data_IF_707969957122
#
_entry.id   IF_707969957122
#
_cell.length_a   1.000
_cell.length_b   1.000
_cell.length_c   1.000
_cell.angle_alpha   90.00
_cell.angle_beta   90.00
_cell.angle_gamma   90.00
#
_symmetry.space_group_name_H-M   'P 1'
#
loop_
_entity.id
_entity.type
_entity.pdbx_description
1 polymer ?
#
# COMPACT_ATOMS: atom_id res chain seq x y z
N UNK A 1 0.24 -1.60 -5.90
CA UNK A 1 0.50 -1.21 -4.76
C UNK A 1 -0.64 -1.70 -3.89
N UNK A 2 -0.73 -1.83 -2.96
CA UNK A 2 -2.21 -2.82 -1.76
C UNK A 2 -2.46 -1.63 -0.96
N UNK A 3 -3.85 -1.95 -0.20
CA UNK A 3 -4.26 -1.02 0.86
C UNK A 3 -4.13 -1.99 1.77
N UNK A 4 -3.37 -1.67 2.71
CA UNK A 4 -2.93 -2.88 3.98
C UNK A 4 -3.29 -2.12 5.36
N UNK A 5 -3.19 -2.72 6.39
CA UNK A 5 -3.73 -2.04 7.94
C UNK A 5 -2.35 -2.71 8.56
N UNK A 6 -1.67 -1.70 8.94
CA UNK A 6 -0.51 -1.59 9.86
C UNK A 6 -0.78 -1.05 11.13
N UNK A 7 -0.79 -1.79 11.97
CA UNK A 7 -0.59 -0.90 13.77
C UNK A 7 -1.90 -1.06 13.86
N UNK A 8 -3.17 -1.25 13.05
CA UNK A 8 -4.67 -0.30 12.97
C UNK A 8 -4.79 0.40 11.74
N UNK A 9 -3.71 1.61 11.52
CA UNK A 9 -4.03 2.58 10.89
C UNK A 9 -3.83 2.15 9.34
N UNK A 10 -5.04 2.05 8.14
CA UNK A 10 -5.10 2.11 6.67
C UNK A 10 -4.07 3.01 5.98
N UNK A 11 -2.99 2.39 5.62
CA UNK A 11 -1.99 2.53 4.71
C UNK A 11 -1.78 2.32 3.40
N UNK A 12 -1.61 2.80 2.26
CA UNK A 12 -1.26 2.40 1.06
C UNK A 12 0.29 2.06 1.00
N UNK A 13 0.43 1.01 0.65
CA UNK A 13 2.11 0.09 0.42
C UNK A 13 2.26 -0.43 -0.87
N UNK A 14 3.80 -0.29 -1.25
CA UNK A 14 4.56 -0.34 -2.52
C UNK A 14 5.64 -1.58 -1.63
N UNK A 15 5.99 -2.50 -2.08
CA UNK A 15 6.47 -3.83 -1.81
C UNK A 15 6.70 -4.89 -2.61
N UNK A 16 7.78 -6.09 -2.62
CA UNK A 16 8.18 -6.44 -4.03
C UNK A 16 6.90 -8.00 -3.69
N UNK A 17 6.58 -7.90 -2.53
CA UNK A 17 5.28 -8.98 -2.39
C UNK A 17 4.16 -8.77 -2.91
N UNK A 18 3.65 -7.20 -3.22
CA UNK A 18 2.51 -7.30 -3.67
C UNK A 18 2.27 -6.72 -5.24
N UNK A 19 3.05 -7.61 -5.93
CA UNK A 19 3.46 -7.88 -7.49
C UNK A 19 3.09 -9.04 -7.49
N UNK A 20 1.78 -9.72 -8.37
CA UNK A 20 1.16 -10.95 -8.34
C UNK A 20 2.36 -12.35 -8.58
N UNK A 21 3.36 -12.23 -8.89
CA UNK A 21 4.36 -13.22 -9.26
C UNK A 21 5.54 -13.66 -8.78
N UNK A 22 5.84 -13.04 -7.38
CA UNK A 22 6.90 -13.29 -6.92
C UNK A 22 7.03 -13.89 -5.36
N UNK A 23 7.28 -14.78 -5.49
CA UNK A 23 7.26 -15.59 -4.45
C UNK A 23 6.18 -15.99 -2.93
N UNK A 24 6.02 -17.00 -2.25
CA UNK A 24 5.08 -16.84 -1.38
C UNK A 24 6.18 -16.68 -0.42
N UNK A 25 6.19 -15.17 0.74
CA UNK A 25 6.39 -15.01 1.43
C UNK A 25 6.74 -15.98 2.82
N UNK A 26 8.22 -16.56 2.40
CA UNK A 26 7.81 -17.45 3.61
C UNK A 26 7.81 -16.62 5.11
N UNK A 27 6.64 -16.93 6.05
CA UNK A 27 6.18 -16.78 7.17
C UNK A 27 7.11 -15.93 8.30
N UNK A 28 8.41 -16.08 7.47
CA UNK A 28 9.93 -15.62 8.87
C UNK A 28 10.56 -14.75 8.78
N UNK A 29 10.61 -14.16 6.90
CA UNK A 29 11.00 -12.93 6.93
C UNK A 29 10.67 -11.96 6.81
N UNK A 30 10.87 -10.69 7.48
CA UNK A 30 10.41 -9.29 7.44
C UNK A 30 10.54 -8.73 5.98
N UNK A 31 9.51 -8.00 5.97
CA UNK A 31 9.29 -7.48 4.72
C UNK A 31 9.79 -5.76 4.60
N UNK A 32 10.41 -5.51 3.43
CA UNK A 32 10.41 -3.99 3.59
C UNK A 32 9.53 -3.29 2.39
N UNK A 33 8.82 -2.42 2.85
CA UNK A 33 7.66 -1.77 2.57
C UNK A 33 7.77 -0.32 2.41
N UNK A 34 7.47 0.19 0.89
CA UNK A 34 7.17 2.20 1.28
C UNK A 34 5.85 1.94 1.91
N UNK A 35 5.76 2.46 2.82
CA UNK A 35 4.08 3.32 2.93
C UNK A 35 4.02 4.50 2.88
N UNK A 36 3.04 4.65 2.55
CA UNK A 36 2.47 5.75 1.34
C UNK A 36 0.94 6.48 2.56
N UNK A 37 0.35 7.26 3.18
CA UNK A 37 -0.19 7.69 4.35
C UNK A 37 -1.07 8.91 3.36
N UNK A 38 -2.77 8.31 3.36
CA UNK A 38 -3.67 9.54 3.13
C UNK A 38 -3.57 10.96 3.47
N UNK A 39 -3.15 12.04 2.60
CA UNK A 39 -3.11 13.31 2.53
C UNK A 39 -4.51 13.91 2.06
N UNK A 40 -4.93 13.83 1.10
CA UNK A 40 -6.29 14.24 0.75
C UNK A 40 -6.45 14.15 -0.52
N UNK A 41 -8.18 13.95 -0.45
CA UNK A 41 -8.68 13.46 -1.89
C UNK A 41 -8.26 12.18 -2.21
N UNK A 42 -7.47 11.69 -3.25
CA UNK A 42 -7.00 10.62 -4.21
C UNK A 42 -4.98 10.77 -3.67
N UNK A 43 -4.60 11.38 -2.78
CA UNK A 43 -3.46 12.15 -3.05
C UNK A 43 -2.72 11.06 -1.66
N UNK A 44 -2.10 10.10 -2.22
CA UNK A 44 -1.33 9.68 -1.03
C UNK A 44 0.33 9.46 -1.61
N UNK A 45 1.07 10.32 -0.27
CA UNK A 45 2.50 10.43 0.02
C UNK A 45 3.32 10.05 0.29
N UNK A 46 4.37 9.57 0.15
CA UNK A 46 5.52 8.71 0.72
C UNK A 46 5.24 9.41 2.31
N UNK A 47 5.67 8.56 3.06
CA UNK A 47 6.01 8.43 5.07
C UNK A 47 7.17 8.40 5.46
N UNK A 48 7.29 7.01 5.15
CA UNK A 48 7.96 6.14 5.42
C UNK A 48 8.48 4.77 4.73
N UNK A 49 10.04 4.02 4.83
CA UNK A 49 10.19 3.44 4.37
C UNK A 49 10.36 2.03 5.90
N UNK A 50 9.63 0.88 5.65
CA UNK A 50 9.60 0.42 6.91
C UNK A 50 9.92 -1.38 6.62
N UNK A 51 10.82 -2.01 7.40
CA UNK A 51 10.88 -3.50 7.55
C UNK A 51 9.71 -4.12 8.14
N UNK A 52 8.77 -4.81 8.26
CA UNK A 52 7.43 -5.52 8.86
C UNK A 52 7.64 -6.98 8.83
N UNK A 53 7.45 -7.17 10.55
CA UNK A 53 6.64 -8.99 10.01
C UNK A 53 5.56 -8.96 9.22
N UNK A 54 5.77 -10.09 8.31
CA UNK A 54 4.50 -10.24 7.97
C UNK A 54 3.00 -10.28 8.79
N UNK A 55 3.54 -10.90 10.40
CA UNK A 55 1.95 -10.79 11.33
C UNK A 55 1.64 -9.01 11.38
N UNK A 56 2.59 -8.10 11.10
CA UNK A 56 2.24 -6.47 11.98
C UNK A 56 2.09 -5.84 10.44
N UNK A 57 1.75 -6.66 9.21
CA UNK A 57 1.10 -5.90 8.15
C UNK A 57 -0.36 -6.79 7.65
N UNK A 58 -1.10 -6.21 7.51
CA UNK A 58 -2.63 -7.12 7.13
C UNK A 58 -2.82 -6.54 5.32
N UNK A 59 -2.60 -7.31 4.20
CA UNK A 59 -3.48 -6.99 3.02
C UNK A 59 -4.62 -7.13 3.06
N UNK A 60 -5.28 -5.93 2.69
CA UNK A 60 -6.83 -6.05 2.52
C UNK A 60 -7.47 -6.01 0.98
N UNK A 61 -6.63 -5.25 0.59
CA UNK A 61 -6.65 -5.53 -0.96
C UNK A 61 -6.12 -4.86 -2.28
N UNK A 62 -5.31 -5.66 -3.32
CA UNK A 62 -4.27 -5.48 -4.02
C UNK A 62 -5.00 -4.07 -4.77
N UNK A 63 -4.43 -3.30 -5.45
CA UNK A 63 -4.94 -1.95 -6.18
C UNK A 63 -4.30 -2.25 -7.44
N UNK A 64 -5.11 -2.24 -9.11
CA UNK A 64 -4.46 -2.77 -10.10
C UNK A 64 -3.94 -1.10 -10.35
N UNK A 65 -2.72 -1.37 -11.20
CA UNK A 65 -2.03 -0.37 -11.49
C UNK A 65 -2.38 0.78 -12.40
N UNK A 66 -3.32 -0.09 -12.86
CA UNK A 66 -3.95 1.18 -14.07
C UNK A 66 -4.75 2.08 -13.49
N UNK A 67 -4.88 1.51 -12.26
CA UNK A 67 -5.97 2.40 -11.02
C UNK A 67 -4.80 3.24 -9.96
N UNK A 68 -3.78 3.54 -10.72
CA UNK A 68 -2.64 4.02 -9.61
C UNK A 68 -2.05 5.13 -10.68
N UNK A 69 -1.16 5.99 -10.42
CA UNK A 69 -0.27 7.24 -10.76
C UNK A 69 0.57 7.36 -10.02
N UNK A 70 1.86 6.70 -10.22
CA UNK A 70 2.90 7.16 -8.96
C UNK A 70 3.79 8.01 -10.03
N UNK A 71 3.89 9.26 -8.89
CA UNK A 71 5.01 10.54 -9.36
C UNK A 71 6.31 10.11 -8.40
N UNK A 72 7.56 9.29 -8.95
CA UNK A 72 8.64 8.76 -8.03
C UNK A 72 9.11 10.20 -7.77
N UNK A 73 9.27 11.35 -8.78
CA UNK A 73 9.96 12.72 -8.17
C UNK A 73 8.99 13.80 -6.91
N UNK A 74 7.63 13.11 -6.59
CA UNK A 74 7.22 13.89 -5.36
C UNK A 74 6.60 12.81 -4.50
N UNK A 75 7.70 11.34 -4.77
CA UNK A 75 6.94 10.24 -4.24
C UNK A 75 5.06 10.41 -3.63
N UNK A 76 4.42 10.88 -4.67
CA UNK A 76 3.39 11.05 -4.63
C UNK A 76 2.41 9.83 -5.36
N UNK A 77 1.61 9.40 -5.01
CA UNK A 77 0.38 8.34 -5.34
C UNK A 77 -0.81 8.46 -5.39
N UNK A 78 -1.28 8.80 -6.87
CA UNK A 78 -2.87 9.15 -6.98
C UNK A 78 -3.61 8.10 -7.30
N UNK A 79 -4.62 7.72 -6.75
CA UNK A 79 -5.33 6.80 -6.59
C UNK A 79 -6.70 7.28 -7.67
N UNK A 80 -7.55 6.00 -8.56
CA UNK A 80 -8.54 6.56 -9.29
C UNK A 80 -10.03 6.85 -8.38
N UNK A 81 -10.74 7.19 -8.12
CA UNK A 81 -11.83 7.77 -7.40
C UNK A 81 -12.64 6.47 -7.17
N UNK A 82 -12.77 5.20 -7.98
CA UNK A 82 -13.32 4.36 -7.57
C UNK A 82 -12.39 3.06 -6.83
N UNK A 83 -11.51 3.16 -6.51
CA UNK A 83 -10.41 3.19 -5.52
C UNK A 83 -10.50 3.99 -4.14
N UNK A 84 -10.85 5.11 -4.69
CA UNK A 84 -10.92 5.97 -3.30
C UNK A 84 -12.30 5.59 -2.38
N UNK A 85 -13.43 5.31 -2.92
CA UNK A 85 -14.62 4.98 -2.85
C UNK A 85 -14.61 3.45 -2.14
N UNK A 86 -13.89 2.42 -2.90
CA UNK A 86 -13.58 1.16 -2.37
C UNK A 86 -12.61 1.25 -0.66
N UNK A 87 -11.61 2.47 -0.40
CA UNK A 87 -11.23 2.43 0.75
C UNK A 87 -12.06 3.01 2.03
N UNK A 88 -12.97 3.37 1.25
CA UNK A 88 -13.97 4.32 2.17
C UNK A 88 -14.89 3.15 3.17
N UNK A 89 -15.02 2.04 2.28
CA UNK A 89 -15.78 1.20 3.16
C UNK A 89 -14.84 0.48 3.64
N UNK A 90 -13.45 0.30 3.91
CA UNK A 90 -12.16 -0.38 4.50
C UNK A 90 -12.36 -0.02 5.83
N UNK A 91 -12.36 1.68 5.61
CA UNK A 91 -12.15 2.51 7.36
C UNK A 91 -12.92 2.37 8.12
#
# INVERSE_FOLDING_TARGET
FAFARIKGDLCLVQGPCFSSYATPISALTAVDVKVFRHEFISIFRFSEFRTLHPSDICILEPIDQHLTRYEEENETVFLARNVMERMRNLT
#
